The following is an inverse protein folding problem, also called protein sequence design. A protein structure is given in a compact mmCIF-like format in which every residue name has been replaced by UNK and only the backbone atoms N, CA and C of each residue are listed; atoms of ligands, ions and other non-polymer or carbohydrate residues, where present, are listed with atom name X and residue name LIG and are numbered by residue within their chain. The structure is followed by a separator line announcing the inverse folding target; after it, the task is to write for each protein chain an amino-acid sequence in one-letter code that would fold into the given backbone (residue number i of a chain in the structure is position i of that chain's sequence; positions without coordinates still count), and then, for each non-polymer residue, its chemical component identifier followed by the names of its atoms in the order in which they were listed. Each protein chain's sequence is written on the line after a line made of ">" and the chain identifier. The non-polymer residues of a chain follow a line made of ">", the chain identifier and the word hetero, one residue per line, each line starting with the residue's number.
data_IF_103975363581
#
_entry.id   IF_103975363581
#
_cell.length_a   1.000
_cell.length_b   1.000
_cell.length_c   1.000
_cell.angle_alpha   90.00
_cell.angle_beta   90.00
_cell.angle_gamma   90.00
#
_symmetry.space_group_name_H-M   'P 1'
#
loop_
_entity.id
_entity.type
_entity.pdbx_description
1 polymer ?
#
# COMPACT_ATOMS: atom_id res chain seq x y z
N UNK A 1 -12.62 28.32 -0.72
CA UNK A 1 -12.58 28.91 0.57
C UNK A 1 -11.35 29.62 0.96
N UNK A 2 -11.53 30.69 2.15
CA UNK A 2 -10.08 31.17 2.33
C UNK A 2 -9.23 30.12 3.00
N UNK A 3 -8.11 30.52 2.64
CA UNK A 3 -7.04 29.53 3.42
C UNK A 3 -6.99 29.56 4.86
N UNK A 4 -6.60 28.38 5.07
CA UNK A 4 -6.88 28.09 6.63
C UNK A 4 -5.66 28.55 7.24
N UNK A 5 -5.56 28.90 9.09
CA UNK A 5 -4.85 29.91 9.58
C UNK A 5 -3.83 29.25 9.93
N UNK A 6 -4.18 27.99 9.88
CA UNK A 6 -3.37 27.26 10.95
C UNK A 6 -3.03 25.63 10.16
N UNK A 7 -3.72 25.07 9.83
CA UNK A 7 -3.65 23.46 9.03
C UNK A 7 -2.61 23.86 7.65
N UNK A 8 -1.64 23.41 7.06
CA UNK A 8 -0.90 23.02 6.13
C UNK A 8 0.64 22.62 6.86
N UNK A 9 0.80 21.78 5.31
CA UNK A 9 1.97 21.05 5.33
C UNK A 9 2.80 20.95 4.68
N UNK A 10 4.32 20.45 5.10
CA UNK A 10 5.12 20.83 4.36
C UNK A 10 5.63 19.36 3.31
N UNK A 11 5.98 18.64 2.74
CA UNK A 11 6.77 17.83 1.83
C UNK A 11 8.09 17.19 2.08
N UNK A 12 8.54 16.05 2.22
CA UNK A 12 8.03 14.56 3.16
C UNK A 12 7.47 15.31 4.31
N UNK A 13 6.29 14.61 4.64
CA UNK A 13 5.68 14.87 5.85
C UNK A 13 5.93 13.96 7.11
N UNK A 14 6.86 12.56 6.40
CA UNK A 14 7.46 11.50 6.84
C UNK A 14 8.84 11.44 6.26
N UNK A 15 9.53 11.93 6.35
CA UNK A 15 11.05 12.78 5.86
C UNK A 15 12.00 11.07 5.81
N UNK A 16 11.74 10.06 6.36
CA UNK A 16 12.69 8.48 6.17
C UNK A 16 11.73 7.66 5.47
N UNK A 17 12.84 6.80 5.10
CA UNK A 17 11.75 5.50 3.94
C UNK A 17 10.74 5.21 4.85
N UNK A 18 9.60 5.42 4.17
CA UNK A 18 8.23 4.97 4.74
C UNK A 18 7.49 4.93 3.86
N UNK A 19 7.69 3.65 2.74
CA UNK A 19 6.76 3.25 1.50
C UNK A 19 5.27 2.71 1.93
N UNK A 20 4.95 2.86 0.51
CA UNK A 20 3.77 2.57 0.71
C UNK A 20 2.60 2.41 1.92
N UNK A 21 2.10 4.54 2.26
CA UNK A 21 2.15 4.43 3.24
C UNK A 21 0.59 4.11 3.58
N UNK A 22 -0.49 2.99 4.33
CA UNK A 22 -1.48 2.79 4.46
C UNK A 22 -2.55 3.30 5.37
N UNK A 23 -3.06 4.92 5.50
CA UNK A 23 -3.47 5.64 6.38
C UNK A 23 -4.90 5.32 6.73
N UNK A 24 -5.18 5.06 7.76
CA UNK A 24 -6.44 5.09 8.53
C UNK A 24 -6.43 5.64 10.12
N UNK A 25 -7.40 6.25 10.20
CA UNK A 25 -8.38 7.02 10.94
C UNK A 25 -8.76 6.30 12.91
N UNK A 26 -8.78 6.63 13.54
CA UNK A 26 -8.86 6.37 14.92
C UNK A 26 -9.92 7.06 15.65
N UNK A 27 -11.59 7.16 15.33
CA UNK A 27 -11.99 7.70 16.85
C UNK A 27 -12.48 7.66 17.66
N UNK A 28 -11.32 6.73 18.34
CA UNK A 28 -11.14 6.87 19.73
C UNK A 28 -9.94 7.31 20.35
N UNK A 29 -9.05 7.84 19.87
CA UNK A 29 -8.02 8.46 19.99
C UNK A 29 -7.50 9.70 19.29
N UNK A 30 -8.67 9.84 18.11
CA UNK A 30 -9.12 10.89 17.49
C UNK A 30 -7.27 11.09 16.14
N UNK A 31 -6.77 10.18 16.37
CA UNK A 31 -5.50 10.38 15.15
C UNK A 31 -5.60 9.37 13.64
N UNK A 32 -4.83 9.71 13.21
CA UNK A 32 -4.77 9.28 11.80
C UNK A 32 -3.62 8.41 11.56
N UNK A 33 -3.10 6.76 11.43
CA UNK A 33 -2.26 6.06 11.68
C UNK A 33 -2.09 6.18 10.47
N UNK A 34 -0.67 6.23 10.06
CA UNK A 34 0.08 5.46 8.30
C UNK A 34 0.52 4.24 9.46
N UNK A 35 0.49 3.11 8.04
CA UNK A 35 1.45 2.33 8.22
C UNK A 35 2.04 2.00 7.04
N UNK A 36 3.63 1.43 7.01
CA UNK A 36 4.24 1.40 6.26
C UNK A 36 5.23 -0.01 5.62
N UNK A 37 5.18 -0.27 4.66
CA UNK A 37 6.25 -1.41 3.83
C UNK A 37 7.49 -1.63 4.73
N UNK A 38 8.24 -2.91 5.13
CA UNK A 38 9.29 -3.12 5.85
C UNK A 38 10.19 -2.23 5.86
N UNK A 39 11.50 -1.86 6.90
CA UNK A 39 12.14 -0.99 6.81
C UNK A 39 12.64 -0.38 8.32
N UNK A 40 14.03 0.26 8.56
CA UNK A 40 13.90 1.13 9.42
C UNK A 40 14.40 -0.06 10.61
N UNK A 41 13.95 -1.58 10.58
CA UNK A 41 14.22 -2.50 11.32
C UNK A 41 12.80 -3.26 12.17
N UNK A 42 12.21 -2.88 11.24
CA UNK A 42 10.85 -3.19 11.56
C UNK A 42 9.99 -4.05 10.81
N UNK A 43 9.28 -5.15 11.03
CA UNK A 43 8.02 -5.66 9.99
C UNK A 43 7.27 -4.60 9.35
N UNK A 44 6.73 -3.91 10.48
CA UNK A 44 5.82 -3.44 9.62
C UNK A 44 6.46 -1.84 11.38
N UNK A 45 6.25 -0.41 9.62
CA UNK A 45 6.45 1.00 10.07
C UNK A 45 5.51 1.49 10.48
N UNK A 46 5.16 2.35 11.25
CA UNK A 46 3.97 3.10 12.09
C UNK A 46 4.34 4.81 12.38
N UNK A 47 3.80 5.59 11.76
CA UNK A 47 3.53 7.28 11.98
C UNK A 47 2.49 7.47 12.38
N UNK A 48 2.15 8.19 13.35
CA UNK A 48 0.44 9.26 13.79
C UNK A 48 0.73 10.87 13.57
N UNK A 49 -0.34 11.08 13.45
CA UNK A 49 -0.28 12.68 13.60
C UNK A 49 -2.17 12.58 13.62
N UNK A 50 -2.68 14.37 14.20
CA UNK A 50 -4.12 14.95 15.07
C UNK A 50 -4.39 16.01 13.72
N UNK A 51 -3.28 16.47 13.06
CA UNK A 51 -3.57 17.10 12.39
C UNK A 51 -2.79 17.98 10.77
N UNK A 52 -2.88 16.69 10.14
CA UNK A 52 -1.74 15.98 8.86
C UNK A 52 -0.64 17.55 9.07
N UNK A 53 -0.59 18.49 9.90
CA UNK A 53 0.17 19.16 9.64
C UNK A 53 2.21 18.98 10.36
N UNK A 54 1.60 17.71 11.95
CA UNK A 54 2.94 17.21 12.60
C UNK A 54 2.64 15.61 12.40
N UNK A 55 3.73 15.14 12.24
CA UNK A 55 3.65 13.38 12.32
C UNK A 55 4.44 13.08 13.23
N UNK A 56 4.11 12.05 14.03
CA UNK A 56 4.87 11.66 15.77
C UNK A 56 5.14 10.47 14.36
N UNK A 57 6.90 9.58 14.58
CA UNK A 57 7.22 8.62 14.59
C UNK A 57 6.45 7.37 15.63
N UNK A 58 6.28 6.40 15.37
CA UNK A 58 5.98 5.31 16.16
C UNK A 58 6.81 4.21 16.53
N UNK A 59 8.38 4.14 17.59
CA UNK A 59 9.48 3.19 17.64
C UNK A 59 9.34 2.16 17.66
N UNK A 60 8.54 0.88 17.95
CA UNK A 60 8.33 0.06 18.27
C UNK A 60 7.77 -0.36 16.49
N UNK A 61 8.18 -2.10 16.56
CA UNK A 61 7.54 -2.42 15.03
C UNK A 61 6.14 -2.83 15.62
N UNK A 62 5.20 -2.43 14.87
CA UNK A 62 3.80 -2.99 15.14
C UNK A 62 3.49 -3.99 15.07
N UNK A 63 4.21 -5.18 13.74
CA UNK A 63 4.05 -6.37 13.74
C UNK A 63 5.08 -6.99 13.71
N UNK A 64 5.38 -7.43 15.34
CA UNK A 64 6.40 -7.91 16.18
C UNK A 64 6.75 -9.64 15.89
N UNK A 65 7.95 -9.92 15.75
CA UNK A 65 8.21 -11.63 15.42
C UNK A 65 7.57 -12.22 16.98
N UNK A 66 7.63 -13.81 17.02
CA UNK A 66 7.79 -14.73 15.99
C UNK A 66 6.93 -14.36 15.12
N UNK A 67 7.37 -14.31 13.65
CA UNK A 67 6.51 -14.74 12.55
C UNK A 67 6.28 -16.45 12.42
N UNK A 68 4.89 -16.53 12.24
CA UNK A 68 4.68 -17.80 11.76
C UNK A 68 5.16 -18.77 10.84
N UNK A 69 5.68 -19.91 11.23
CA UNK A 69 6.15 -20.76 10.48
C UNK A 69 5.55 -21.44 9.38
N UNK A 70 5.04 -20.78 8.62
CA UNK A 70 3.84 -21.05 7.06
C UNK A 70 4.83 -19.85 6.87
N UNK A 71 5.16 -19.00 7.18
CA UNK A 71 6.05 -17.47 6.28
C UNK A 71 7.07 -18.15 6.42
N UNK A 72 7.94 -17.31 4.84
CA UNK A 72 9.37 -17.57 4.59
C UNK A 72 10.84 -17.20 6.13
N UNK A 73 9.76 -16.19 7.03
CA UNK A 73 10.93 -15.56 8.12
C UNK A 73 12.05 -14.85 7.23
N UNK A 74 11.96 -14.59 6.07
CA UNK A 74 13.17 -13.78 5.57
C UNK A 74 12.61 -12.67 5.77
N UNK A 75 14.07 -11.50 6.06
CA UNK A 75 13.85 -10.31 6.21
C UNK A 75 13.48 -9.39 5.22
N UNK A 76 12.58 -8.34 4.49
CA UNK A 76 12.72 -7.54 3.92
C UNK A 76 11.35 -8.24 2.63
N UNK A 77 10.27 -9.19 3.50
CA UNK A 77 9.10 -9.77 2.45
C UNK A 77 7.60 -9.43 3.14
N UNK A 78 7.65 -8.30 4.09
CA UNK A 78 6.55 -7.39 4.38
C UNK A 78 6.22 -6.45 4.11
N UNK A 79 4.63 -6.18 2.97
CA UNK A 79 5.01 -5.27 2.36
C UNK A 79 3.69 -4.77 2.17
N UNK A 80 2.78 -3.25 1.89
CA UNK A 80 1.68 -2.41 1.93
C UNK A 80 0.85 -3.31 2.89
N UNK A 81 1.15 -2.54 4.08
CA UNK A 81 0.30 -2.85 4.81
C UNK A 81 -0.72 -1.97 4.82
N UNK A 82 -2.32 -2.58 4.79
CA UNK A 82 -3.52 -1.63 5.08
C UNK A 82 -4.12 -2.00 6.73
N UNK A 83 -4.88 -1.07 6.82
CA UNK A 83 -5.49 -2.02 8.40
C UNK A 83 -7.15 -0.89 8.07
N UNK A 84 -7.77 -1.57 9.09
CA UNK A 84 -8.99 -1.64 9.69
C UNK A 84 -9.81 -1.57 10.97
N UNK A 85 -10.83 -1.21 11.31
CA UNK A 85 -11.13 -1.68 12.86
C UNK A 85 -12.03 -3.00 12.58
N UNK A 86 -11.34 -4.27 14.01
CA UNK A 86 -11.65 -5.46 13.37
C UNK A 86 -13.75 -5.53 13.29
N UNK A 87 -14.06 -5.93 12.04
CA UNK A 87 -15.49 -6.09 12.43
C UNK A 87 -16.67 -6.69 13.60
N UNK A 88 -17.54 -6.94 13.13
CA UNK A 88 -18.99 -7.35 13.90
C UNK A 88 -18.55 -7.07 15.39
N UNK A 89 -18.34 -5.82 16.14
CA UNK A 89 -17.85 -5.30 16.68
C UNK A 89 -16.87 -6.14 17.91
N UNK A 90 -15.63 -6.77 17.18
CA UNK A 90 -14.83 -7.78 18.14
C UNK A 90 -14.36 -6.74 19.09
N UNK A 91 -14.25 -5.30 18.63
CA UNK A 91 -12.82 -4.69 18.92
C UNK A 91 -11.60 -5.29 18.29
N UNK A 92 -10.43 -4.15 18.72
CA UNK A 92 -9.19 -4.09 17.98
C UNK A 92 -9.29 -3.79 16.63
N UNK A 93 -8.46 -4.22 15.92
CA UNK A 93 -7.83 -3.92 14.54
C UNK A 93 -7.60 -5.34 13.54
N UNK A 94 -7.79 -5.00 12.42
CA UNK A 94 -7.12 -6.41 11.43
C UNK A 94 -6.04 -5.35 10.09
N UNK A 95 -4.94 -6.09 10.24
CA UNK A 95 -3.85 -5.48 9.81
C UNK A 95 -3.99 -6.95 8.18
N UNK A 96 -4.23 -5.99 6.85
CA UNK A 96 -3.93 -7.06 5.64
C UNK A 96 -2.74 -6.43 5.53
N UNK A 97 -1.76 -7.79 5.01
CA UNK A 97 -0.42 -6.88 4.52
C UNK A 97 0.32 -8.11 3.56
N UNK A 98 0.59 -8.15 2.49
CA UNK A 98 1.88 -8.83 1.83
C UNK A 98 3.00 -9.22 2.68
N UNK A 99 3.17 -11.00 2.80
CA UNK A 99 3.87 -11.78 3.16
C UNK A 99 4.63 -12.92 1.98
N UNK A 100 5.60 -13.65 2.21
CA UNK A 100 6.43 -14.65 1.41
C UNK A 100 5.87 -15.75 2.30
N UNK A 101 4.87 -16.81 1.35
CA UNK A 101 4.51 -17.81 1.25
C UNK A 101 5.61 -19.03 1.25
N UNK A 102 6.02 -19.76 2.62
CA UNK A 102 7.10 -20.53 2.80
C UNK A 102 6.68 -21.99 1.73
N UNK A 103 5.21 -21.93 1.45
CA UNK A 103 4.73 -23.36 1.12
C UNK A 103 5.51 -22.89 -0.99
N UNK A 104 5.17 -22.01 -1.21
CA UNK A 104 5.59 -21.42 -2.76
C UNK A 104 6.28 -20.51 -3.43
N UNK A 105 7.20 -19.99 -2.29
CA UNK A 105 7.91 -19.15 -2.27
C UNK A 105 7.84 -17.75 -2.53
N UNK A 106 6.92 -17.82 -2.97
CA UNK A 106 6.35 -16.30 -3.32
C UNK A 106 5.14 -15.38 -2.68
N UNK A 107 5.04 -14.33 -3.54
CA UNK A 107 4.11 -13.39 -2.43
C UNK A 107 2.68 -13.78 -2.35
N UNK A 108 1.97 -13.64 -0.92
CA UNK A 108 0.59 -13.54 -0.88
C UNK A 108 0.14 -12.94 0.53
N UNK A 109 -0.50 -12.31 0.00
CA UNK A 109 -1.84 -11.70 1.33
C UNK A 109 -2.05 -12.44 2.49
N UNK A 110 -1.76 -11.77 3.62
CA UNK A 110 -1.94 -12.52 5.12
C UNK A 110 -2.49 -11.09 5.82
N UNK A 111 -3.34 -11.77 7.39
CA UNK A 111 -3.85 -10.74 8.34
C UNK A 111 -3.54 -10.90 9.17
N UNK A 112 -3.39 -10.29 10.19
CA UNK A 112 -3.02 -10.07 11.71
C UNK A 112 -4.04 -8.94 12.40
N UNK A 113 -4.50 -9.47 13.29
CA UNK A 113 -5.14 -8.98 14.59
C UNK A 113 -4.45 -8.58 15.80
N UNK A 114 -4.95 -7.14 16.09
CA UNK A 114 -4.38 -6.33 17.88
C UNK A 114 -5.60 -6.44 18.18
N UNK A 115 -5.74 -6.95 19.25
CA UNK A 115 -6.47 -6.39 20.30
C UNK A 115 -6.75 -4.75 20.88
N UNK A 116 -5.76 -4.23 20.81
CA UNK A 116 -5.32 -2.90 21.54
C UNK A 116 -5.92 -1.92 20.95
N UNK A 117 -4.78 -0.91 20.52
CA UNK A 117 -5.51 0.09 19.73
C UNK A 117 -4.75 0.21 18.23
N UNK A 118 -4.45 1.10 17.42
CA UNK A 118 -4.22 0.93 16.05
C UNK A 118 -2.93 0.90 15.99
N UNK A 119 -2.03 1.08 17.02
CA UNK A 119 -0.42 0.66 17.16
C UNK A 119 -0.09 -0.74 17.39
N UNK A 120 -1.16 -1.46 17.77
CA UNK A 120 -0.89 -2.96 17.98
C UNK A 120 -0.16 -3.43 19.06
N UNK A 121 0.40 -4.51 19.86
CA UNK A 121 0.78 -5.02 17.98
C UNK A 121 -0.28 -5.87 17.96
N UNK A 122 0.21 -6.42 16.18
CA UNK A 122 -0.92 -7.16 15.61
C UNK A 122 0.22 -9.15 15.47
N UNK A 123 -0.51 -9.86 15.94
CA UNK A 123 -0.16 -11.40 15.56
C UNK A 123 -1.16 -11.29 14.37
N UNK A 124 -0.10 -12.23 13.33
CA UNK A 124 -1.25 -13.23 12.23
C UNK A 124 -1.99 -14.21 12.97
N UNK A 125 -3.42 -14.55 12.94
CA UNK A 125 -4.24 -15.46 13.29
C UNK A 125 -4.69 -16.52 12.14
N UNK A 126 -3.72 -16.49 10.93
CA UNK A 126 -4.27 -17.32 10.17
C UNK A 126 -3.14 -18.75 9.60
N UNK A 127 -3.20 -19.79 10.01
CA UNK A 127 -2.70 -21.20 9.70
C UNK A 127 -1.89 -20.68 8.25
N UNK A 128 -1.97 -19.64 7.39
CA UNK A 128 -1.40 -19.55 6.21
C UNK A 128 -1.89 -17.96 5.37
N UNK A 129 -1.33 -17.89 4.75
CA UNK A 129 -2.06 -16.68 3.81
C UNK A 129 -3.15 -16.87 3.39
N UNK A 130 -4.46 -15.75 3.25
CA UNK A 130 -5.47 -15.54 3.34
C UNK A 130 -5.90 -15.63 1.45
N UNK A 131 -4.69 -15.46 0.90
CA UNK A 131 -4.76 -15.15 -0.93
C UNK A 131 -2.97 -15.62 -1.18
N UNK A 132 -2.95 -17.18 -0.95
CA UNK A 132 -1.82 -17.96 -2.04
C UNK A 132 -2.20 -17.60 -3.15
N UNK A 133 -1.29 -17.42 -4.37
CA UNK A 133 -1.87 -17.36 -5.44
C UNK A 133 0.01 -17.87 -6.49
N UNK A 134 0.92 -18.65 -5.49
CA UNK A 134 2.16 -19.56 -5.86
C UNK A 134 1.54 -20.35 -7.23
N UNK A 135 0.73 -20.75 -7.56
CA UNK A 135 0.45 -21.42 -9.31
C UNK A 135 0.68 -20.34 -10.47
N UNK A 136 0.35 -18.70 -9.56
CA UNK A 136 0.28 -17.87 -11.03
C UNK A 136 1.28 -16.74 -10.25
N UNK A 137 2.49 -17.48 -10.11
CA UNK A 137 3.75 -16.55 -9.26
C UNK A 137 3.19 -15.43 -8.01
N UNK A 138 2.29 -15.77 -7.81
CA UNK A 138 1.52 -14.97 -6.24
C UNK A 138 0.55 -13.41 -6.41
N UNK A 139 0.51 -12.50 -5.32
CA UNK A 139 -0.44 -11.74 -5.16
C UNK A 139 0.32 -10.23 -4.19
N UNK A 140 0.28 -9.24 -4.27
CA UNK A 140 0.68 -8.31 -3.38
C UNK A 140 -0.33 -7.06 -3.34
N UNK A 141 -0.29 -6.05 -2.34
CA UNK A 141 -1.08 -4.96 -2.14
C UNK A 141 -2.49 -5.20 -1.73
N UNK A 142 -2.81 -5.61 -0.67
CA UNK A 142 -4.29 -5.98 -0.11
C UNK A 142 -4.48 -4.60 0.40
N UNK A 143 -5.75 -4.35 -0.24
CA UNK A 143 -6.75 -2.76 0.52
C UNK A 143 -7.78 -3.64 0.71
N UNK A 144 -8.28 -3.48 1.97
CA UNK A 144 -9.68 -3.70 2.50
C UNK A 144 -10.37 -2.17 2.37
N UNK A 145 -11.91 -2.78 1.30
CA UNK A 145 -12.62 -2.07 1.19
C UNK A 145 -13.82 -2.55 1.99
N UNK A 146 -14.54 -1.36 2.51
CA UNK A 146 -16.11 -1.65 2.94
C UNK A 146 -17.14 -0.78 2.05
N UNK A 147 -17.84 -1.43 1.48
CA UNK A 147 -18.81 -1.31 0.43
C UNK A 147 -20.27 -0.63 1.35
N UNK A 148 -20.05 0.45 0.94
CA UNK A 148 -21.46 1.44 1.83
C UNK A 148 -22.91 1.01 1.09
N UNK A 149 -22.94 0.87 0.06
CA UNK A 149 -23.80 0.47 -1.05
C UNK A 149 -24.69 -1.15 -0.25
N UNK A 150 -23.61 -2.03 -0.31
CA UNK A 150 -24.04 -3.39 0.25
C UNK A 150 -23.65 -4.15 1.48
N UNK A 151 -22.99 -3.26 2.04
CA UNK A 151 -22.48 -3.11 3.92
C UNK A 151 -21.48 -4.78 3.86
N UNK A 152 -21.07 -5.29 2.88
CA UNK A 152 -20.14 -6.15 2.69
C UNK A 152 -19.18 -5.74 2.76
N UNK A 153 -17.54 -6.71 2.96
CA UNK A 153 -16.24 -6.30 3.42
C UNK A 153 -15.73 -7.14 1.98
N UNK A 154 -14.58 -6.46 1.23
CA UNK A 154 -14.20 -6.83 -0.09
C UNK A 154 -12.50 -6.85 0.20
N UNK A 155 -11.51 -7.43 -0.21
CA UNK A 155 -10.58 -7.36 -0.46
C UNK A 155 -9.79 -7.57 -1.59
N UNK A 156 -9.52 -5.66 -2.15
CA UNK A 156 -8.97 -5.44 -3.43
C UNK A 156 -7.10 -5.75 -3.36
N UNK A 157 -6.57 -6.42 -4.49
CA UNK A 157 -5.07 -6.74 -4.56
C UNK A 157 -5.02 -7.39 -6.00
N UNK A 158 -3.40 -7.02 -5.82
CA UNK A 158 -2.37 -7.67 -7.29
C UNK A 158 -2.28 -8.83 -7.49
N UNK A 159 -2.44 -9.55 -8.50
CA UNK A 159 -1.70 -10.63 -9.33
C UNK A 159 0.01 -10.35 -9.29
N UNK A 160 0.70 -11.11 -9.08
CA UNK A 160 2.45 -10.72 -9.35
C UNK A 160 2.61 -11.45 -10.35
N UNK A 161 2.47 -12.64 -10.57
CA UNK A 161 3.13 -13.57 -12.10
C UNK A 161 5.00 -13.78 -11.49
N UNK A 162 5.09 -13.69 -10.60
CA UNK A 162 6.85 -13.72 -10.64
C UNK A 162 7.48 -12.12 -11.36
N UNK A 163 6.23 -11.89 -11.83
CA UNK A 163 6.81 -10.27 -12.75
C UNK A 163 6.32 -9.37 -12.84
N UNK A 164 6.87 -8.04 -12.69
CA UNK A 164 6.85 -6.91 -12.01
C UNK A 164 5.98 -6.30 -13.26
N UNK A 165 6.36 -6.81 -14.72
CA UNK A 165 5.46 -6.36 -15.70
C UNK A 165 5.10 -7.41 -16.54
N UNK A 166 4.24 -7.86 -16.77
CA UNK A 166 3.71 -9.08 -17.44
C UNK A 166 1.81 -8.56 -18.13
N UNK A 167 1.73 -9.59 -18.74
CA UNK A 167 0.69 -9.48 -19.99
C UNK A 167 -0.43 -10.19 -19.26
N UNK A 168 -0.63 -10.19 -18.06
CA UNK A 168 -1.57 -10.66 -17.48
C UNK A 168 -2.01 -10.08 -16.14
N UNK A 169 -1.58 -8.98 -15.79
CA UNK A 169 -1.59 -7.83 -14.79
C UNK A 169 -3.07 -7.07 -14.62
N UNK A 170 -3.39 -7.68 -13.36
CA UNK A 170 -4.89 -7.44 -13.02
C UNK A 170 -5.20 -7.03 -11.57
N UNK A 171 -5.63 -6.05 -11.01
CA UNK A 171 -6.61 -5.91 -9.80
C UNK A 171 -7.64 -6.57 -9.88
N UNK A 172 -7.81 -7.02 -8.61
CA UNK A 172 -8.54 -8.35 -8.36
C UNK A 172 -9.17 -7.68 -7.10
N UNK A 173 -10.74 -7.92 -6.89
CA UNK A 173 -11.49 -7.81 -6.13
C UNK A 173 -12.23 -9.18 -5.32
N UNK A 174 -12.30 -9.15 -4.11
CA UNK A 174 -13.13 -10.59 -3.88
C UNK A 174 -13.47 -10.11 -2.09
N UNK A 175 -15.07 -10.99 -1.32
CA UNK A 175 -15.62 -10.85 -0.90
C UNK A 175 -14.73 -11.05 0.30
N UNK A 176 -14.54 -10.56 1.73
CA UNK A 176 -14.77 -10.79 3.05
C UNK A 176 -15.50 -11.48 3.41
N UNK A 177 -15.27 -12.16 4.64
CA UNK A 177 -16.44 -12.73 5.63
C UNK A 177 -16.23 -12.00 6.30
N UNK A 178 -17.57 -11.90 7.00
CA UNK A 178 -17.95 -10.89 7.52
C UNK A 178 -17.14 -10.30 8.88
N UNK A 179 -16.43 -11.41 9.51
CA UNK A 179 -14.93 -11.51 10.69
C UNK A 179 -13.50 -10.44 9.75
N UNK A 180 -13.85 -10.77 8.76
CA UNK A 180 -12.70 -10.12 7.96
C UNK A 180 -11.40 -11.13 7.66
N UNK A 181 -11.80 -12.81 8.56
CA UNK A 181 -10.44 -13.20 8.29
C UNK A 181 -10.19 -14.58 7.34
N UNK A 182 -11.20 -14.18 6.43
CA UNK A 182 -11.19 -15.15 5.56
C UNK A 182 -11.93 -14.71 3.98
N UNK A 183 -12.11 -15.51 2.81
CA UNK A 183 -12.67 -14.79 1.65
C UNK A 183 -13.31 -15.57 1.33
N UNK A 184 -14.52 -15.14 0.94
CA UNK A 184 -16.35 -15.57 -0.19
C UNK A 184 -16.14 -15.42 -1.08
N UNK A 185 -16.37 -16.61 -1.32
CA UNK A 185 -17.21 -16.94 -3.16
C UNK A 185 -15.73 -16.78 -4.20
N UNK A 186 -15.74 -16.08 -5.61
CA UNK A 186 -15.17 -16.21 -6.54
C UNK A 186 -14.16 -14.84 -6.53
N UNK A 187 -13.18 -14.26 -7.00
CA UNK A 187 -12.54 -13.09 -7.10
C UNK A 187 -12.96 -12.63 -8.52
N UNK A 188 -13.59 -11.33 -8.90
CA UNK A 188 -13.59 -10.86 -9.56
C UNK A 188 -12.35 -9.57 -10.23
N UNK A 189 -12.03 -9.64 -11.78
CA UNK A 189 -10.94 -8.71 -12.21
C UNK A 189 -11.62 -7.29 -12.18
N UNK A 190 -11.07 -6.79 -11.94
CA UNK A 190 -11.32 -5.08 -11.98
C UNK A 190 -11.32 -4.48 -13.19
N UNK A 191 -9.72 -4.51 -13.25
CA UNK A 191 -9.28 -3.96 -14.25
C UNK A 191 -7.67 -4.33 -14.44
N UNK A 192 -7.25 -4.03 -15.68
CA UNK A 192 -5.60 -3.96 -16.19
C UNK A 192 -5.12 -3.16 -17.18
N UNK A 193 -3.99 -3.14 -17.61
CA UNK A 193 -3.27 -1.77 -18.19
C UNK A 193 -4.23 -1.41 -19.65
N UNK A 194 -4.29 -0.42 -19.66
CA UNK A 194 -4.89 -0.38 -21.02
C UNK A 194 -4.73 1.10 -21.59
N UNK A 195 -3.81 1.81 -20.48
CA UNK A 195 -3.20 3.35 -20.97
C UNK A 195 -1.58 3.05 -21.74
N UNK A 196 -1.31 3.56 -22.59
CA UNK A 196 -0.15 3.51 -23.05
C UNK A 196 1.10 3.51 -21.75
N UNK A 197 0.64 4.61 -21.09
CA UNK A 197 1.77 4.92 -20.05
C UNK A 197 1.93 3.93 -18.91
N UNK A 198 0.79 3.22 -18.79
CA UNK A 198 0.94 1.81 -17.89
C UNK A 198 1.64 0.97 -18.46
N UNK A 199 2.11 0.64 -19.39
CA UNK A 199 2.88 -0.23 -19.68
C UNK A 199 2.00 -1.67 -19.50
N UNK A 200 2.87 -2.30 -18.83
CA UNK A 200 2.56 -3.69 -18.27
C UNK A 200 2.27 -3.94 -16.93
N UNK A 201 2.24 -3.16 -16.19
CA UNK A 201 1.76 -2.96 -14.52
C UNK A 201 0.87 -2.00 -14.05
N UNK A 202 -0.42 -2.13 -13.72
CA UNK A 202 -0.08 -1.70 -12.36
C UNK A 202 -0.65 -2.61 -10.94
N UNK A 203 -0.10 -1.83 -9.65
CA UNK A 203 -0.37 -1.79 -8.58
C UNK A 203 -0.56 -1.10 -8.17
N UNK A 204 -0.39 -1.36 -6.04
CA UNK A 204 -1.09 -0.54 -5.10
C UNK A 204 -2.21 -0.22 -5.69
N UNK A 205 -3.42 -0.95 -5.80
CA UNK A 205 -4.64 -0.61 -5.73
C UNK A 205 -5.32 0.17 -4.16
N UNK A 206 -5.49 1.09 -4.35
CA UNK A 206 -6.89 1.92 -3.21
C UNK A 206 -7.97 2.21 -4.04
N UNK A 207 -8.93 1.55 -3.62
CA UNK A 207 -10.54 1.57 -3.96
C UNK A 207 -11.43 2.42 -2.93
N UNK A 208 -12.09 3.58 -3.47
CA UNK A 208 -12.57 3.99 -2.17
C UNK A 208 -14.30 4.38 -3.56
N UNK A 209 -15.10 5.24 -2.77
CA UNK A 209 -16.37 5.38 -3.12
C UNK A 209 -17.23 6.30 -2.68
N UNK A 210 -17.10 7.60 -3.66
CA UNK A 210 -17.61 8.78 -3.56
C UNK A 210 -18.86 9.46 -3.74
N UNK A 211 -19.81 9.00 -2.70
CA UNK A 211 -21.22 9.21 -1.98
C UNK A 211 -22.00 10.18 -3.22
N UNK A 212 -21.25 11.50 -3.81
CA UNK A 212 -21.77 12.56 -4.38
C UNK A 212 -22.27 12.06 -5.61
N UNK A 213 -21.66 11.09 -6.50
CA UNK A 213 -21.84 10.36 -8.11
C UNK A 213 -22.04 9.41 -7.96
N UNK A 214 -22.22 8.53 -6.82
CA UNK A 214 -22.50 6.90 -6.38
C UNK A 214 -21.74 5.88 -7.42
N UNK A 215 -20.42 6.56 -7.28
CA UNK A 215 -19.23 5.98 -8.39
C UNK A 215 -18.18 5.58 -7.50
N UNK A 216 -16.87 4.26 -8.06
CA UNK A 216 -16.59 3.67 -7.36
C UNK A 216 -14.88 3.82 -8.08
N UNK A 217 -13.87 4.96 -6.99
CA UNK A 217 -12.83 4.93 -7.93
C UNK A 217 -11.80 4.28 -7.19
N UNK A 218 -11.14 3.51 -8.48
CA UNK A 218 -9.90 2.36 -7.86
C UNK A 218 -8.85 3.39 -8.30
N UNK A 219 -8.22 3.58 -7.35
CA UNK A 219 -6.18 4.36 -7.26
C UNK A 219 -5.42 3.10 -7.58
N UNK A 220 -4.69 3.64 -8.42
CA UNK A 220 -3.00 2.67 -8.81
C UNK A 220 -1.97 3.28 -8.96
N UNK A 221 -0.94 2.72 -8.80
CA UNK A 221 0.48 3.31 -9.40
C UNK A 221 0.64 1.96 -10.12
N UNK A 222 1.61 3.18 -11.47
CA UNK A 222 2.33 2.03 -12.71
C UNK A 222 3.80 2.50 -12.54
N UNK A 223 5.12 1.80 -13.70
CA UNK A 223 6.24 1.90 -13.60
C UNK A 223 6.57 1.10 -12.10
N UNK A 224 8.04 1.75 -12.52
CA UNK A 224 8.81 1.40 -11.53
C UNK A 224 9.28 1.68 -10.44
N UNK A 225 9.07 1.26 -8.80
CA UNK A 225 8.46 1.94 -7.87
C UNK A 225 10.09 2.80 -7.03
N UNK A 226 11.11 2.38 -7.74
CA UNK A 226 12.50 2.93 -7.68
C UNK A 226 12.93 4.01 -8.76
N UNK A 227 12.13 3.90 -9.62
CA UNK A 227 12.54 5.33 -10.81
C UNK A 227 11.26 6.46 -10.61
N UNK A 228 11.93 7.34 -11.71
CA UNK A 228 10.74 8.88 -11.81
C UNK A 228 9.91 8.17 -12.47
N UNK A 229 9.79 7.46 -12.87
CA UNK A 229 8.64 6.52 -13.84
C UNK A 229 7.34 6.03 -13.13
N UNK A 230 8.01 6.21 -11.72
CA UNK A 230 6.43 5.64 -11.08
C UNK A 230 5.45 6.52 -11.05
N UNK A 231 4.08 6.18 -11.27
CA UNK A 231 2.83 7.44 -11.69
C UNK A 231 1.85 7.08 -10.63
N UNK A 232 0.53 7.10 -9.81
CA UNK A 232 -0.41 7.62 -9.55
C UNK A 232 -1.19 7.46 -10.22
N UNK A 233 -2.13 6.97 -11.33
CA UNK A 233 -3.79 7.50 -11.61
C UNK A 233 -5.07 6.64 -10.84
N UNK A 234 -5.76 6.58 -11.45
CA UNK A 234 -7.37 6.37 -11.27
C UNK A 234 -7.94 5.89 -12.04
N UNK A 235 -9.03 5.25 -11.58
CA UNK A 235 -10.44 4.77 -12.98
C UNK A 235 -11.91 4.69 -12.10
N UNK A 236 -12.07 5.39 -12.74
CA UNK A 236 -13.95 5.08 -12.49
C UNK A 236 -14.50 3.79 -12.55
N UNK A 237 -15.46 3.39 -11.54
CA UNK A 237 -16.49 2.81 -12.20
C UNK A 237 -18.05 3.51 -11.60
N UNK A 238 -18.92 3.87 -12.67
CA UNK A 238 -20.01 4.23 -12.71
C UNK A 238 -21.58 3.47 -12.47
N UNK A 239 -20.99 2.19 -13.01
CA UNK A 239 -21.76 0.74 -12.83
C UNK A 239 -21.97 -0.09 -11.81
N UNK A 240 -21.36 0.14 -10.64
CA UNK A 240 -21.00 -0.91 -9.39
C UNK A 240 -20.08 -0.89 -9.01
N UNK A 241 -19.34 -1.77 -7.99
CA UNK A 241 -18.44 -2.24 -7.50
C UNK A 241 -17.59 -3.11 -8.49
N UNK A 242 -18.32 -4.28 -8.85
CA UNK A 242 -17.76 -4.87 -10.10
C UNK A 242 -17.10 -4.16 -11.35
N UNK A 243 -17.39 -3.02 -11.64
CA UNK A 243 -16.66 -1.98 -12.82
C UNK A 243 -17.60 -2.10 -14.19
N UNK A 244 -17.74 -1.42 -15.59
CA UNK A 244 -16.23 -1.86 -15.75
C UNK A 244 -15.65 -0.30 -15.14
N UNK A 245 -14.28 -0.49 -15.36
CA UNK A 245 -13.62 0.51 -14.39
C UNK A 245 -12.59 1.47 -15.75
N UNK A 246 -13.06 2.96 -15.99
CA UNK A 246 -12.61 3.46 -17.15
C UNK A 246 -11.82 4.27 -16.51
N UNK A 247 -9.85 3.96 -16.94
CA UNK A 247 -8.65 4.84 -16.49
C UNK A 247 -8.82 6.03 -16.61
N UNK A 248 -7.96 7.06 -15.90
CA UNK A 248 -8.12 8.60 -16.62
C UNK A 248 -7.06 8.18 -18.15
N UNK A 249 -6.66 8.65 -18.50
CA UNK A 249 -5.87 9.10 -20.14
C UNK A 249 -4.28 9.27 -19.39
N UNK A 250 -4.31 10.19 -18.39
CA UNK A 250 -3.03 10.89 -17.36
C UNK A 250 -2.97 10.07 -16.45
N UNK A 251 -1.50 10.26 -15.63
CA UNK A 251 -1.27 9.93 -14.18
C UNK A 251 -2.24 11.66 -13.59
N UNK A 252 -2.43 11.47 -12.28
CA UNK A 252 -2.59 12.49 -11.43
C UNK A 252 -1.69 12.81 -10.65
N UNK A 253 -0.45 11.63 -9.68
CA UNK A 253 0.54 12.37 -9.77
C UNK A 253 1.76 11.57 -10.76
N UNK A 254 2.73 12.69 -10.56
CA UNK A 254 4.13 12.06 -11.57
C UNK A 254 5.06 12.78 -11.59
N UNK A 255 6.09 12.57 -11.78
CA UNK A 255 7.64 13.08 -11.80
C UNK A 255 7.84 14.70 -11.88
N UNK A 256 7.75 15.86 -10.95
CA UNK A 256 7.74 16.47 -11.13
C UNK A 256 9.02 17.23 -10.51
N UNK A 257 9.96 17.50 -11.13
CA UNK A 257 11.63 18.08 -10.77
C UNK A 257 11.33 19.39 -10.36
N UNK A 258 10.60 20.13 -11.16
CA UNK A 258 10.81 21.91 -10.21
C UNK A 258 10.07 21.78 -8.81
N UNK A 259 9.22 20.62 -8.56
CA UNK A 259 8.61 20.99 -7.54
C UNK A 259 9.10 19.38 -6.23
N UNK A 260 10.17 18.95 -6.69
CA UNK A 260 11.03 18.07 -6.11
C UNK A 260 9.90 16.82 -5.52
N UNK A 261 9.28 16.17 -6.39
CA UNK A 261 8.56 15.13 -6.51
C UNK A 261 8.98 14.32 -7.64
N UNK A 262 9.63 13.01 -7.22
CA UNK A 262 10.18 12.08 -8.28
C UNK A 262 9.48 10.40 -8.08
N UNK A 263 8.74 9.77 -8.71
CA UNK A 263 8.40 8.49 -8.82
C UNK A 263 7.43 8.70 -7.71
N UNK A 264 6.25 9.55 -8.38
CA UNK A 264 4.99 8.98 -6.75
C UNK A 264 4.30 8.33 -6.89
N UNK A 265 4.15 7.42 -6.11
CA UNK A 265 3.35 6.12 -5.65
C UNK A 265 2.91 5.60 -4.93
N UNK A 266 2.13 4.56 -3.67
CA UNK A 266 2.14 3.02 -3.70
C UNK A 266 0.97 4.14 -2.37
N UNK A 267 -0.21 4.65 -3.11
CA UNK A 267 -1.08 5.87 -2.48
C UNK A 267 -2.35 5.32 -1.96
N UNK A 268 -2.69 6.39 -0.60
CA UNK A 268 -3.59 5.96 0.18
C UNK A 268 -4.59 6.93 0.32
N UNK A 269 -6.26 6.57 0.23
CA UNK A 269 -7.12 7.94 0.72
C UNK A 269 -7.74 8.04 1.75
N UNK A 270 -7.91 8.83 2.44
CA UNK A 270 -8.71 9.32 3.92
C UNK A 270 -9.27 10.80 3.73
N UNK A 271 -9.99 10.43 4.45
CA UNK A 271 -11.08 11.34 4.88
C UNK A 271 -10.10 12.29 6.27
N UNK A 272 -9.82 13.16 6.57
CA UNK A 272 -9.28 13.88 7.28
C UNK A 272 -9.18 15.47 8.20
N UNK A 273 -8.77 16.18 8.62
CA UNK A 273 -9.13 17.13 8.89
C UNK A 273 -10.01 18.24 8.52
N UNK A 274 -11.27 19.18 8.95
CA UNK A 274 -12.02 19.40 8.52
C UNK A 274 -13.15 18.85 7.54
N UNK A 275 -12.98 17.58 7.56
CA UNK A 275 -13.78 16.76 6.45
C UNK A 275 -13.00 16.56 5.04
N UNK A 276 -12.19 17.08 4.95
CA UNK A 276 -11.25 17.25 3.52
C UNK A 276 -10.89 15.96 2.89
N UNK A 277 -10.91 15.17 2.08
CA UNK A 277 -10.08 14.13 1.72
C UNK A 277 -8.69 14.18 1.14
N UNK A 278 -7.42 13.52 1.44
CA UNK A 278 -6.09 13.74 1.51
C UNK A 278 -5.52 12.45 0.42
N UNK A 279 -4.47 12.29 -0.31
CA UNK A 279 -4.04 11.76 -0.88
C UNK A 279 -2.27 11.53 0.17
N UNK A 280 -2.61 10.02 0.54
CA UNK A 280 -1.32 10.12 1.15
C UNK A 280 -0.20 9.42 -0.10
N UNK A 281 1.02 9.18 0.13
CA UNK A 281 1.83 8.82 -0.99
C UNK A 281 3.16 8.54 -1.19
N UNK A 282 3.93 7.79 -1.15
CA UNK A 282 5.62 7.95 -1.06
C UNK A 282 6.31 8.51 -2.26
N UNK A 283 7.19 9.51 -2.08
CA UNK A 283 7.75 9.97 -3.25
C UNK A 283 9.18 10.10 -3.19
N UNK A 284 10.58 9.46 -4.16
CA UNK A 284 11.59 9.31 -3.92
C UNK A 284 12.00 10.23 -3.72
N UNK A 285 13.66 10.25 -3.02
CA UNK A 285 14.23 11.44 -2.96
C UNK A 285 15.35 11.46 -3.62
N UNK A 286 15.79 10.04 -4.13
CA UNK A 286 16.55 10.04 -5.59
C UNK A 286 15.73 8.71 -5.93
N UNK A 287 16.32 8.45 -7.41
CA UNK A 287 16.46 7.15 -8.27
C UNK A 287 17.25 5.89 -6.92
N UNK A 288 16.40 5.15 -6.87
CA UNK A 288 16.70 3.60 -6.38
C UNK A 288 17.02 4.07 -4.77
N UNK A 289 16.76 5.17 -4.40
CA UNK A 289 17.06 6.20 -2.60
C UNK A 289 15.34 5.62 -1.87
N UNK A 290 15.68 6.70 -0.70
CA UNK A 290 14.59 5.94 0.34
C UNK A 290 13.29 6.67 -0.58
N UNK A 291 11.86 6.18 -0.14
CA UNK A 291 10.87 6.71 -0.25
C UNK A 291 10.08 6.73 0.68
N UNK A 292 10.46 8.63 1.22
CA UNK A 292 9.75 9.27 2.21
C UNK A 292 8.13 9.63 1.78
N UNK A 293 7.45 9.93 2.94
CA UNK A 293 5.94 9.45 2.79
C UNK A 293 5.49 10.99 2.30
N UNK A 294 4.21 11.46 1.39
CA UNK A 294 4.05 13.20 1.09
C UNK A 294 2.45 13.22 1.71
N UNK A 295 1.88 13.82 1.67
CA UNK A 295 0.40 14.30 1.80
C UNK A 295 0.36 15.61 0.69
N UNK A 296 -1.24 15.60 -0.02
CA UNK A 296 -1.68 16.31 -1.07
C UNK A 296 -3.38 16.61 -0.39
N UNK A 297 -3.76 17.26 -0.46
CA UNK A 297 -5.16 16.88 -0.59
C UNK A 297 -6.23 16.77 -1.66
N UNK A 298 -7.26 16.64 -1.75
CA UNK A 298 -8.00 15.57 -2.94
C UNK A 298 -9.07 16.24 -3.31
N UNK A 299 -9.48 16.47 -3.82
CA UNK A 299 -10.88 17.58 -4.37
C UNK A 299 -12.11 16.54 -5.41
N UNK A 300 -12.94 16.28 -5.35
CA UNK A 300 -13.67 15.59 -6.16
C UNK A 300 -14.78 16.12 -6.72
N UNK A 301 -15.21 15.98 -8.31
CA UNK A 301 -15.61 16.47 -9.18
C UNK A 301 -17.27 15.81 -8.77
N UNK A 302 -18.38 16.51 -9.20
CA UNK A 302 -19.52 16.16 -8.64
C UNK A 302 -20.09 15.15 -10.04
N UNK A 303 -19.26 14.95 -10.66
CA UNK A 303 -19.24 13.11 -11.28
C UNK A 303 -17.94 12.27 -11.02
N UNK A 304 -17.45 12.41 -9.74
CA UNK A 304 -16.68 11.58 -9.14
C UNK A 304 -15.12 11.39 -9.56
N UNK A 305 -14.83 12.82 -10.56
CA UNK A 305 -13.64 12.76 -10.56
C UNK A 305 -12.89 13.42 -9.50
N UNK A 306 -11.38 12.82 -9.26
CA UNK A 306 -10.55 13.10 -8.50
C UNK A 306 -9.70 14.06 -9.17
N UNK A 307 -9.12 15.14 -8.10
CA UNK A 307 -8.22 16.01 -8.92
C UNK A 307 -7.11 16.45 -7.63
N UNK A 308 -6.39 17.87 -8.01
CA UNK A 308 -5.41 17.96 -7.00
C UNK A 308 -5.67 19.39 -6.97
N UNK A 309 -5.81 20.48 -5.67
CA UNK A 309 -6.37 22.20 -5.39
C UNK A 309 -4.57 22.40 -5.43
N UNK A 310 -4.21 22.74 -6.74
CA UNK A 310 -2.12 22.59 -7.16
C UNK A 310 -1.58 21.56 -7.03
N UNK A 311 -0.17 21.99 -7.17
CA UNK A 311 0.78 20.56 -6.90
C UNK A 311 0.99 20.31 -5.86
N UNK A 312 1.40 18.71 -5.45
CA UNK A 312 2.61 18.59 -4.33
C UNK A 312 3.78 19.11 -4.52
N UNK A 313 4.61 19.58 -3.74
CA UNK A 313 6.27 20.01 -4.07
C UNK A 313 6.60 19.71 -2.33
N UNK A 314 8.33 19.48 -2.60
CA UNK A 314 8.46 19.26 -1.33
C UNK A 314 9.55 20.51 -0.58
N UNK A 315 9.60 20.88 0.75
CA UNK A 315 10.01 21.82 1.24
C UNK A 315 9.67 23.36 1.30
N UNK A 316 8.62 23.29 0.66
CA UNK A 316 7.61 24.39 0.92
C UNK A 316 6.73 23.87 1.65
N UNK A 317 5.31 25.05 2.39
CA UNK A 317 4.12 24.78 3.22
C UNK A 317 3.01 25.28 2.16
N UNK A 318 2.17 24.19 2.51
CA UNK A 318 0.76 24.34 1.77
C UNK A 318 -0.07 24.23 2.27
N UNK A 319 -1.03 25.65 2.73
CA UNK A 319 -2.04 25.86 3.36
C UNK A 319 -3.49 25.21 3.06
N UNK A 320 -3.78 24.48 4.32
CA UNK A 320 -5.11 23.63 3.74
C UNK A 320 -6.04 25.17 3.28
N UNK A 321 -6.95 24.90 1.92
CA UNK A 321 -7.98 25.02 1.42
C UNK A 321 -6.93 26.33 0.20
N UNK A 322 -5.78 26.74 0.49
CA UNK A 322 -4.95 27.57 -0.68
C UNK A 322 -3.79 26.69 -0.99
N UNK A 323 -3.58 25.90 -1.61
CA UNK A 323 -2.77 24.56 -2.15
C UNK A 323 -2.46 25.40 -3.66
N UNK A 324 -3.40 25.20 -4.34
CA UNK A 324 -2.82 26.62 -5.53
C UNK A 324 -2.62 27.54 -5.26
N UNK A 325 -2.71 28.42 -4.53
CA UNK A 325 -2.29 29.53 -4.22
C UNK A 325 -0.76 29.80 -3.94
N UNK A 326 -0.40 29.16 -2.98
CA UNK A 326 0.72 28.63 -2.51
C UNK A 326 1.42 28.10 -3.51
N UNK A 327 1.14 27.14 -4.19
CA UNK A 327 2.22 26.14 -5.45
C UNK A 327 2.17 27.85 -6.25
N UNK A 328 1.69 28.46 -6.92
CA UNK A 328 1.84 29.33 -7.68
C UNK A 328 2.51 30.53 -6.82
N UNK A 329 2.15 30.82 -5.84
CA UNK A 329 3.28 31.54 -4.95
C UNK A 329 4.77 31.09 -4.69
N UNK A 330 5.00 30.04 -5.05
CA UNK A 330 6.55 29.75 -4.75
C UNK A 330 7.27 29.62 -6.07
N UNK A 331 6.47 30.08 -6.71
CA UNK A 331 7.04 30.28 -8.48
C UNK A 331 7.65 28.94 -9.46
N UNK A 332 7.25 27.92 -8.95
CA UNK A 332 7.64 26.48 -9.56
C UNK A 332 7.31 26.73 -11.30
N UNK A 333 6.06 27.63 -11.42
CA UNK A 333 6.40 27.70 -13.34
C UNK A 333 4.69 26.65 -13.13
N UNK A 334 4.32 26.62 -14.64
CA UNK A 334 3.13 25.30 -15.28
C UNK A 334 3.67 24.42 -14.69
N UNK A 335 2.71 22.97 -14.49
CA UNK A 335 3.20 21.12 -14.41
C UNK A 335 3.69 21.21 -16.22
N UNK A 336 4.54 20.22 -16.75
CA UNK A 336 4.78 20.19 -17.73
C UNK A 336 3.38 19.18 -18.78
N UNK A 337 3.39 20.26 -19.79
CA UNK A 337 2.28 20.17 -20.81
C UNK A 337 1.93 19.23 -21.27
N UNK A 338 3.13 17.52 -21.40
CA UNK A 338 2.66 16.29 -21.55
C UNK A 338 1.61 15.78 -20.56
N UNK A 339 1.20 16.06 -19.87
CA UNK A 339 0.33 15.31 -19.03
C UNK A 339 -0.82 16.59 -18.31
N UNK A 340 -1.51 17.50 -19.00
CA UNK A 340 -2.75 18.40 -18.78
C UNK A 340 -3.46 17.94 -19.57
N UNK A 341 -3.95 16.99 -18.71
CA UNK A 341 -5.11 16.19 -18.84
C UNK A 341 -6.37 16.86 -17.37
N UNK A 342 -6.90 17.91 -17.96
CA UNK A 342 -7.73 18.78 -16.43
C UNK A 342 -9.31 19.33 -16.96
N UNK A 343 -9.89 19.41 -17.79
CA UNK A 343 -10.89 20.02 -18.05
C UNK A 343 -11.55 20.28 -19.47
N UNK A 344 -12.94 19.29 -19.69
CA UNK A 344 -13.81 20.04 -20.98
C UNK A 344 -14.34 21.46 -20.98
N UNK A 345 -13.42 21.95 -21.96
CA UNK A 345 -13.69 22.90 -22.21
C UNK A 345 -14.60 22.92 -24.02
N UNK A 346 -15.86 23.69 -23.69
CA UNK A 346 -17.05 23.07 -24.40
C UNK A 346 -16.62 23.80 -25.66
N UNK A 347 -15.81 22.95 -26.48
CA UNK A 347 -16.28 23.05 -28.40
C UNK A 347 -16.82 22.32 -29.06
N UNK A 348 -17.50 22.10 -29.65
CA UNK A 348 -18.09 21.16 -30.85
C UNK A 348 -17.28 20.32 -31.94
N UNK A 349 -17.16 19.08 -31.73
CA UNK A 349 -16.33 18.46 -32.74
C UNK A 349 -17.14 18.36 -33.95
N UNK A 350 -17.08 18.56 -35.20
CA UNK A 350 -17.79 18.01 -36.86
C UNK A 350 -17.46 16.38 -36.30
N UNK A 351 -18.69 15.61 -36.74
CA UNK A 351 -19.34 14.60 -36.97
C UNK A 351 -18.17 13.91 -37.98
N UNK A 352 -17.65 12.44 -38.16
CA UNK A 352 -16.79 12.41 -38.87
C UNK A 352 -17.31 11.36 -39.78
N UNK A 353 -17.42 11.87 -41.80
CA UNK A 353 -17.45 10.76 -42.63
C UNK A 353 -16.87 9.36 -42.96
N UNK A 354 -17.29 8.69 -43.65
CA UNK A 354 -16.43 7.56 -43.63
C UNK A 354 -16.01 7.44 -45.12
N UNK A 355 -15.52 6.40 -45.41
CA UNK A 355 -14.96 5.46 -46.52
C UNK A 355 -13.03 5.90 -46.44
N UNK A 356 -12.22 5.24 -47.04
CA UNK A 356 -12.28 3.72 -47.49
C UNK A 356 -10.60 3.37 -47.62
N UNK A 357 -10.24 1.91 -47.82
CA UNK A 357 -8.78 1.89 -48.25
C UNK A 357 -8.74 0.01 -48.23
N UNK A 358 -8.49 -0.72 -48.36
CA UNK A 358 -7.64 -1.79 -48.17
C UNK A 358 -6.08 -1.67 -49.21
N UNK A 359 -4.83 -2.11 -48.85
CA UNK A 359 -4.67 -3.31 -49.33
C UNK A 359 -3.50 -3.68 -48.75
N UNK A 360 -2.51 -5.33 -48.60
CA UNK A 360 -1.84 -5.86 -48.41
C UNK A 360 -0.79 -5.27 -48.93
N UNK A 361 0.33 -6.18 -48.01
CA UNK A 361 1.80 -6.87 -48.56
C UNK A 361 2.76 -7.35 -47.79
N UNK A 362 3.61 -8.58 -48.25
CA UNK A 362 4.16 -9.45 -47.30
C UNK A 362 5.74 -9.25 -47.10
N UNK A 363 6.47 -9.82 -46.56
CA UNK A 363 7.75 -10.76 -47.07
C UNK A 363 8.98 -10.37 -45.89
N UNK A 364 9.18 -11.32 -45.32
CA UNK A 364 10.71 -11.24 -44.21
C UNK A 364 10.32 -11.60 -42.81
N UNK A 365 11.39 -11.87 -41.59
CA UNK A 365 11.87 -13.11 -42.20
C UNK A 365 13.55 -13.49 -41.87
N UNK A 366 13.46 -13.61 -39.87
CA UNK A 366 14.87 -14.03 -39.44
C UNK A 366 14.80 -13.88 -38.23
N UNK A 367 15.89 -14.93 -37.55
CA UNK A 367 16.54 -15.13 -36.29
C UNK A 367 15.65 -14.69 -34.74
N UNK A 368 15.59 -16.39 -34.36
CA UNK A 368 15.60 -16.78 -33.03
C UNK A 368 16.89 -17.41 -32.02
N UNK A 369 16.99 -16.46 -31.55
CA UNK A 369 17.54 -17.28 -30.10
C UNK A 369 16.88 -18.03 -29.05
N UNK A 370 17.51 -19.26 -28.35
CA UNK A 370 16.93 -19.71 -27.81
C UNK A 370 16.76 -19.16 -25.77
N UNK A 371 15.79 -20.46 -25.09
CA UNK A 371 15.52 -19.51 -24.00
C UNK A 371 17.07 -19.19 -22.93
N UNK A 372 17.12 -18.49 -21.97
CA UNK A 372 18.13 -18.14 -20.96
C UNK A 372 17.40 -18.65 -19.59
N UNK A 373 17.50 -19.61 -18.42
CA UNK A 373 17.18 -20.11 -17.49
C UNK A 373 16.98 -18.57 -16.16
N UNK A 374 16.06 -18.69 -15.51
CA UNK A 374 15.27 -17.45 -14.66
C UNK A 374 16.32 -17.86 -13.69
N UNK A 375 16.45 -16.96 -13.23
CA UNK A 375 17.43 -16.37 -11.71
C UNK A 375 16.96 -15.04 -11.33
N UNK A 376 17.01 -14.68 -10.17
CA UNK A 376 16.78 -13.28 -9.72
C UNK A 376 15.73 -12.86 -9.39
N UNK A 377 15.13 -12.57 -7.88
CA UNK A 377 14.07 -11.89 -7.26
C UNK A 377 14.78 -10.67 -7.06
N UNK A 378 13.66 -9.77 -8.38
CA UNK A 378 14.88 -8.05 -8.46
C UNK A 378 14.01 -7.35 -6.68
N UNK A 379 12.95 -7.84 -6.42
CA UNK A 379 12.01 -7.45 -5.18
C UNK A 379 12.89 -8.18 -3.57
N UNK A 380 14.23 -7.71 -3.62
CA UNK A 380 15.21 -6.80 -1.72
C UNK A 380 16.07 -6.92 -2.09
N UNK A 381 17.00 -6.13 -2.58
CA UNK A 381 18.26 -5.81 -1.84
C UNK A 381 18.15 -3.77 -1.45
N UNK A 382 17.65 -3.74 -0.16
CA UNK A 382 17.29 -2.21 -0.04
C UNK A 382 19.24 -1.85 1.30
N UNK A 383 20.11 -1.09 0.58
CA UNK A 383 21.07 -1.09 1.01
C UNK A 383 21.37 -0.78 2.65
N UNK A 384 21.95 -1.24 3.43
CA UNK A 384 22.17 -0.87 4.58
C UNK A 384 23.90 0.06 4.98
N UNK A 385 24.30 0.78 5.49
CA UNK A 385 25.68 1.51 5.58
C UNK A 385 26.60 0.06 6.15
N UNK A 386 27.62 0.48 5.91
CA UNK A 386 28.60 -1.27 6.34
C UNK A 386 29.07 -0.52 7.92
N UNK A 387 28.78 -0.83 8.99
CA UNK A 387 29.28 -1.08 10.29
C UNK A 387 30.57 -1.74 10.25
N UNK A 388 31.67 -0.61 10.83
CA UNK A 388 32.95 -1.20 11.00
C UNK A 388 32.77 -1.62 12.31
N UNK A 389 33.25 -2.59 13.25
CA UNK A 389 34.08 -2.76 14.25
C UNK A 389 35.06 -2.74 14.33
N UNK A 390 35.88 -2.39 15.61
CA UNK A 390 37.36 -2.68 15.69
C UNK A 390 37.37 -3.80 15.77
N UNK A 391 38.48 -4.48 14.80
CA UNK A 391 39.34 -5.93 15.23
C UNK A 391 40.43 -6.04 16.22
N UNK A 392 40.53 -7.40 17.20
CA UNK A 392 41.61 -7.58 17.95
C UNK A 392 41.83 -8.89 17.84
N UNK A 393 43.28 -9.40 17.73
CA UNK A 393 43.81 -10.15 16.62
C UNK A 393 43.82 -11.97 16.97
N UNK A 394 44.14 -12.61 16.23
CA UNK A 394 44.15 -14.50 15.98
C UNK A 394 45.58 -14.67 17.10
N UNK A 395 45.51 -15.61 18.00
CA UNK A 395 46.54 -16.69 18.15
C UNK A 395 46.68 -16.88 19.47
N UNK A 396 46.65 -18.62 20.28
CA UNK A 396 46.88 -19.75 19.56
C UNK A 396 46.36 -20.73 20.52
N UNK A 397 47.43 -21.97 19.88
CA UNK A 397 46.44 -23.16 20.81
C UNK A 397 46.58 -23.48 22.45
N UNK A 398 46.12 -24.46 22.46
CA UNK A 398 46.45 -25.61 23.25
C UNK A 398 45.52 -26.58 24.10
N UNK A 399 45.85 -28.01 24.22
CA UNK A 399 45.75 -28.23 25.57
C UNK A 399 44.14 -28.52 26.03
N UNK A 400 44.09 -30.27 25.92
CA UNK A 400 43.76 -31.47 26.64
C UNK A 400 42.79 -31.73 27.83
N UNK A 401 42.39 -32.89 27.46
CA UNK A 401 41.97 -33.35 28.65
C UNK A 401 40.41 -32.66 29.18
N UNK A 402 39.52 -33.28 29.83
CA UNK A 402 39.10 -34.98 29.79
C UNK A 402 38.06 -34.74 31.46
N UNK A 403 36.80 -35.97 31.32
CA UNK A 403 36.02 -36.29 32.79
C UNK A 403 35.09 -35.42 32.52
N UNK A 404 34.10 -35.52 33.54
CA UNK A 404 33.61 -36.77 33.74
C UNK A 404 31.84 -36.93 33.83
N UNK A 405 30.99 -37.89 34.08
CA UNK A 405 29.49 -37.59 34.34
C UNK A 405 29.62 -37.07 35.71
N UNK A 406 27.85 -36.63 35.01
CA UNK A 406 26.77 -37.42 35.65
C UNK A 406 25.50 -37.05 35.56
N UNK A 407 24.62 -38.01 35.38
CA UNK A 407 23.28 -37.60 35.38
C UNK A 407 22.24 -38.15 36.81
N UNK A 408 21.04 -37.59 36.52
CA UNK A 408 20.10 -37.90 37.69
C UNK A 408 18.96 -36.80 37.15
N UNK A 409 17.38 -36.78 37.49
CA UNK A 409 16.72 -37.64 36.78
C UNK A 409 15.43 -37.76 38.02
N UNK A 410 13.88 -38.02 37.20
CA UNK A 410 12.89 -38.31 38.70
C UNK A 410 12.54 -37.14 39.03
N UNK A 411 11.29 -37.33 39.23
CA UNK A 411 9.54 -37.37 38.94
C UNK A 411 8.84 -36.77 40.00
N UNK A 412 7.46 -36.71 39.28
CA UNK A 412 6.00 -36.42 40.10
C UNK A 412 5.62 -35.32 41.33
N UNK A 413 4.64 -34.84 41.12
CA UNK A 413 3.05 -35.42 40.72
C UNK A 413 2.72 -33.39 40.64
N UNK A 414 1.33 -33.03 40.59
CA UNK A 414 0.12 -33.59 40.25
C UNK A 414 -0.25 -32.86 41.43
N UNK A 415 -1.92 -33.02 41.19
CA UNK A 415 -3.53 -33.28 42.27
C UNK A 415 -3.20 -31.23 42.73
N UNK A 416 -4.49 -30.77 42.97
CA UNK A 416 -6.00 -31.15 42.68
C UNK A 416 -7.00 -29.37 42.97
N UNK A 417 -7.81 -29.51 41.82
CA UNK A 417 -9.11 -28.77 42.05
C UNK A 417 -9.56 -28.28 43.33
N UNK A 418 -10.31 -26.75 43.07
CA UNK A 418 -11.09 -26.55 43.85
C UNK A 418 -11.71 -25.34 43.00
N UNK A 419 -13.45 -25.55 43.56
CA UNK A 419 -14.14 -24.69 42.89
C UNK A 419 -14.44 -23.44 44.12
N UNK A 420 -14.96 -23.10 43.41
CA UNK A 420 -15.39 -21.14 44.71
C UNK A 420 -16.99 -21.13 43.80
N UNK A 421 -18.22 -20.80 43.83
CA UNK A 421 -19.48 -20.61 43.66
C UNK A 421 -19.42 -19.63 44.31
N UNK A 422 -20.51 -18.30 44.05
CA UNK A 422 -21.83 -17.54 44.84
C UNK A 422 -22.52 -17.06 43.97
N UNK A 423 -23.77 -16.45 44.46
CA UNK A 423 -24.47 -16.39 43.89
C UNK A 423 -25.20 -14.86 43.45
N UNK A 424 -26.16 -14.67 42.49
CA UNK A 424 -26.90 -13.78 41.79
C UNK A 424 -27.81 -12.70 42.47
N UNK A 425 -28.24 -11.75 41.63
CA UNK A 425 -29.38 -11.09 42.29
C UNK A 425 -28.74 -9.34 43.17
N UNK A 426 -29.62 -8.62 43.39
CA UNK A 426 -30.51 -8.14 42.73
C UNK A 426 -30.86 -6.53 41.72
N UNK A 427 -31.59 -6.18 41.13
CA UNK A 427 -32.44 -5.02 40.23
C UNK A 427 -31.27 -3.68 40.85
N UNK A 428 -31.27 -2.72 40.16
CA UNK A 428 -32.12 -1.64 39.86
C UNK A 428 -32.10 -0.81 38.43
#
# INVERSE_FOLDING_TARGET
>A
MPAHAHLGWVNPVIGHDFPDPGVRYDPVSKAWYAFSTNGNGKNVQCSYTYDFCSWHHHDQDVLPGPLPPWTSGRPGFIWAPEVIQAPQNRGGWLMYVTVQDRKTDKQAVAVAYASGGPLGPYHFVSNGPIVSRGETGGCIDPQPFEDPNSNKRYLVYKNDQDHMYTEKCQVWVQELSEDGLSLVGERVGLMGPTQPWQGKLIEAPYLTYHRGSNSYCLFYSSGTFTTEGYATSYAISRNGLFGPYIPSQHPLLFTDRARGITGPGGASIVEGVEGHHFIIFHSLAHEHGPRPTCIHRLEWGHDGVPSLPGRPNVGKRLRLLAEREDDQAHGFGPAPEHFQGGAPHGGGYPAPSPHAGQQNHSGGGGGFPGPMRPGGNIYAQGGGPPFRLPGSPTHGENGGNGEEEKSIGSKITGALFKRGMFDKKDKK
#
